data_IF_851144846815
#
_entry.id   IF_851144846815
#
_cell.length_a   1.000
_cell.length_b   1.000
_cell.length_c   1.000
_cell.angle_alpha   90.00
_cell.angle_beta   90.00
_cell.angle_gamma   90.00
#
_symmetry.space_group_name_H-M   'P 1'
#
loop_
_entity.id
_entity.type
_entity.pdbx_description
1 polymer ?
#
# COMPACT_ATOMS: atom_id res chain seq x y z
N UNK A 1 -13.15 -16.27 1.44
CA UNK A 1 -12.29 -16.16 2.86
C UNK A 1 -10.73 -16.67 1.98
N UNK A 2 -10.71 -18.42 1.36
CA UNK A 2 -9.53 -18.84 1.12
C UNK A 2 -8.31 -18.11 0.16
N UNK A 3 -8.81 -17.14 -0.67
CA UNK A 3 -8.26 -16.19 -1.50
C UNK A 3 -7.97 -15.23 -0.75
N UNK A 4 -8.79 -14.55 -0.07
CA UNK A 4 -8.21 -13.20 0.60
C UNK A 4 -6.72 -13.38 1.60
N UNK A 5 -7.44 -14.65 2.32
CA UNK A 5 -6.32 -15.61 3.53
C UNK A 5 -4.72 -15.34 2.81
N UNK A 6 -4.95 -16.02 1.84
CA UNK A 6 -4.01 -16.39 0.56
C UNK A 6 -3.00 -14.91 0.04
N UNK A 7 -3.86 -14.03 -0.29
CA UNK A 7 -3.10 -12.82 -0.69
C UNK A 7 -2.45 -12.02 0.56
N UNK A 8 -3.19 -12.35 1.63
CA UNK A 8 -2.77 -11.46 3.33
C UNK A 8 -1.32 -12.25 3.28
N UNK A 9 -1.57 -13.56 3.49
CA UNK A 9 0.10 -14.72 3.99
C UNK A 9 1.22 -14.26 3.20
N UNK A 10 0.92 -14.19 2.28
CA UNK A 10 1.95 -14.27 0.51
C UNK A 10 2.11 -12.74 0.55
N UNK A 11 1.57 -11.47 0.62
CA UNK A 11 1.97 -10.30 1.11
C UNK A 11 2.90 -10.26 2.41
N UNK A 12 2.40 -10.98 3.61
CA UNK A 12 2.87 -10.36 4.49
C UNK A 12 4.80 -11.42 4.38
N UNK A 13 4.33 -11.77 3.92
CA UNK A 13 5.90 -13.11 3.50
C UNK A 13 6.93 -11.76 2.67
N UNK A 14 6.15 -11.73 1.75
CA UNK A 14 6.80 -10.71 0.56
C UNK A 14 7.03 -8.99 1.42
N UNK A 15 6.52 -8.27 2.22
CA UNK A 15 6.85 -7.57 2.81
C UNK A 15 7.88 -7.70 4.09
N UNK A 16 7.94 -9.03 4.14
CA UNK A 16 9.27 -9.29 5.22
C UNK A 16 10.12 -9.42 4.33
N UNK A 17 10.43 -9.95 3.72
CA UNK A 17 11.60 -9.96 2.69
C UNK A 17 12.40 -8.94 1.84
N UNK A 18 10.74 -7.80 1.59
CA UNK A 18 11.18 -6.32 1.16
C UNK A 18 11.83 -5.63 2.21
N UNK A 19 11.41 -5.77 3.58
CA UNK A 19 11.97 -5.26 4.60
C UNK A 19 13.63 -5.39 5.38
N UNK A 20 13.45 -6.81 5.19
CA UNK A 20 14.90 -7.16 5.39
C UNK A 20 15.98 -6.72 4.28
N UNK A 21 15.30 -6.42 2.94
CA UNK A 21 16.39 -6.69 1.89
C UNK A 21 17.02 -4.90 1.31
N UNK A 22 15.54 -4.27 2.13
CA UNK A 22 15.49 -2.57 1.72
C UNK A 22 16.27 -1.98 2.81
N UNK A 23 15.36 -1.95 4.22
CA UNK A 23 15.50 -1.73 5.78
C UNK A 23 16.79 -2.24 6.42
N UNK A 24 17.44 -3.37 6.01
CA UNK A 24 17.99 -4.11 6.68
C UNK A 24 17.75 -4.55 8.32
N UNK A 25 16.07 -4.60 7.89
CA UNK A 25 15.34 -5.02 9.31
C UNK A 25 14.38 -5.80 9.05
N UNK A 26 13.47 -6.78 9.78
CA UNK A 26 12.20 -7.73 9.58
C UNK A 26 11.30 -6.31 9.81
N UNK A 27 11.28 -5.81 11.44
CA UNK A 27 10.59 -4.54 11.77
C UNK A 27 11.38 -3.39 11.53
N UNK A 28 9.98 -2.71 10.88
CA UNK A 28 10.28 -1.66 10.22
C UNK A 28 10.12 -0.15 11.79
N UNK A 29 10.96 0.56 11.87
CA UNK A 29 10.86 1.55 13.22
C UNK A 29 9.45 2.25 12.70
N UNK A 30 8.62 2.97 13.65
CA UNK A 30 7.42 3.64 13.56
C UNK A 30 7.47 4.34 12.25
N UNK A 31 8.29 5.18 11.96
CA UNK A 31 7.69 6.47 11.10
C UNK A 31 7.86 5.46 9.95
N UNK A 32 8.61 4.21 9.22
CA UNK A 32 8.63 3.51 8.22
C UNK A 32 7.26 2.34 8.23
N UNK A 33 6.68 2.38 9.45
CA UNK A 33 5.27 1.61 9.30
C UNK A 33 4.28 2.30 9.20
N UNK A 34 4.01 3.62 9.93
CA UNK A 34 3.14 4.48 9.43
C UNK A 34 3.12 5.27 7.68
N UNK A 35 4.45 5.27 7.36
CA UNK A 35 4.47 5.25 5.52
C UNK A 35 4.40 4.24 4.84
N UNK A 36 4.32 2.98 5.32
CA UNK A 36 4.24 1.35 4.53
C UNK A 36 2.56 1.30 5.00
N UNK A 37 2.22 1.68 6.18
CA UNK A 37 0.69 1.50 6.64
C UNK A 37 -0.28 2.59 5.49
N UNK A 38 0.15 3.93 5.53
CA UNK A 38 -0.62 4.93 4.90
C UNK A 38 -0.41 4.43 3.05
N UNK A 39 0.68 4.01 2.69
CA UNK A 39 0.34 3.38 1.25
C UNK A 39 -0.54 2.59 1.18
N UNK A 40 -0.41 1.33 1.93
CA UNK A 40 -1.33 0.35 1.28
C UNK A 40 -2.72 0.76 1.96
N UNK A 41 -3.16 1.50 2.82
CA UNK A 41 -4.69 1.82 3.16
C UNK A 41 -4.99 2.93 2.10
N UNK A 42 -4.18 3.72 1.35
CA UNK A 42 -4.51 4.25 0.02
C UNK A 42 -4.61 3.34 -1.24
N UNK A 43 -3.55 2.35 -1.43
CA UNK A 43 -3.99 1.14 -2.19
C UNK A 43 -5.46 0.58 -2.31
N UNK A 44 -5.58 0.11 -0.63
CA UNK A 44 -6.75 -0.88 -0.56
C UNK A 44 -8.06 -0.11 -0.50
N UNK A 45 -8.02 1.39 0.15
CA UNK A 45 -9.63 2.23 -0.18
C UNK A 45 -9.42 3.08 -1.61
N UNK A 46 -8.77 3.28 -2.03
CA UNK A 46 -8.82 3.80 -3.21
C UNK A 46 -8.67 3.20 -4.77
N UNK A 47 -8.05 2.45 -4.68
CA UNK A 47 -7.96 1.49 -6.08
C UNK A 47 -8.37 0.28 -5.59
N UNK A 48 -8.46 -0.27 -4.85
CA UNK A 48 -8.99 -1.87 -4.43
C UNK A 48 -10.57 -1.63 -4.08
N UNK A 49 -11.10 -1.04 -3.19
CA UNK A 49 -12.46 -0.57 -3.12
C UNK A 49 -13.26 -0.07 -4.37
N UNK A 50 -12.59 1.50 -4.13
CA UNK A 50 -13.30 2.70 -5.19
C UNK A 50 -13.18 2.78 -6.04
N UNK A 51 -12.05 1.93 -7.10
CA UNK A 51 -11.79 1.84 -8.59
C UNK A 51 -12.47 0.34 -8.92
N UNK A 52 -11.40 -0.64 -8.01
CA UNK A 52 -11.83 -2.07 -8.95
C UNK A 52 -13.16 -2.92 -8.13
N UNK A 53 -13.63 -2.79 -7.35
CA UNK A 53 -14.85 -3.28 -6.77
C UNK A 53 -16.11 -2.18 -6.60
N UNK A 54 -16.15 -1.13 -6.32
CA UNK A 54 -17.02 -0.33 -6.12
C UNK A 54 -17.62 0.68 -7.49
N UNK A 55 -16.11 0.84 -7.96
CA UNK A 55 -16.52 1.60 -9.46
C UNK A 55 -16.83 3.19 -9.14
N UNK A 56 -16.79 3.49 -7.67
CA UNK A 56 -16.95 4.82 -7.95
C UNK A 56 -16.36 5.98 -8.08
N UNK A 57 -14.69 5.37 -8.88
CA UNK A 57 -13.62 6.71 -9.47
C UNK A 57 -13.41 5.32 -10.69
N UNK A 58 -13.21 6.59 -11.49
CA UNK A 58 -12.02 6.54 -12.93
C UNK A 58 -10.94 6.16 -12.37
N UNK A 59 -10.31 5.32 -13.23
CA UNK A 59 -9.14 5.16 -12.99
C UNK A 59 -8.05 6.22 -13.08
N UNK A 60 -8.27 7.35 -13.89
CA UNK A 60 -7.89 8.77 -14.13
C UNK A 60 -7.56 9.27 -12.51
N UNK A 61 -8.76 9.50 -12.06
CA UNK A 61 -9.43 9.96 -10.44
C UNK A 61 -8.43 9.32 -9.57
N UNK A 62 -8.95 7.38 -9.44
CA UNK A 62 -8.23 7.21 -8.41
C UNK A 62 -6.41 7.01 -8.52
N UNK A 63 -6.11 7.09 -9.89
CA UNK A 63 -4.56 7.08 -9.42
C UNK A 63 -4.10 8.68 -9.30
N UNK A 64 -4.51 9.82 -9.50
CA UNK A 64 -4.74 11.40 -9.16
C UNK A 64 -4.52 11.30 -7.96
N UNK A 65 -5.52 10.46 -6.90
CA UNK A 65 -5.68 11.01 -5.71
C UNK A 65 -4.78 10.12 -5.18
N UNK A 66 -4.41 8.87 -5.69
CA UNK A 66 -3.33 8.20 -5.30
C UNK A 66 -1.98 8.74 -5.28
N UNK A 67 -1.59 9.56 -6.44
CA UNK A 67 -0.69 10.06 -6.40
C UNK A 67 -0.10 11.67 -5.67
N UNK A 68 -1.46 12.02 -5.37
CA UNK A 68 -1.49 13.30 -4.94
C UNK A 68 -0.93 13.02 -3.12
N UNK A 69 -1.88 11.25 -2.60
CA UNK A 69 -1.76 11.30 -1.07
C UNK A 69 0.27 10.60 -1.13
N UNK A 70 0.58 9.87 -2.16
CA UNK A 70 2.10 9.63 -1.84
C UNK A 70 3.03 10.90 -2.09
N UNK A 71 2.59 11.69 -2.44
CA UNK A 71 3.44 13.06 -3.03
C UNK A 71 3.62 13.91 -1.54
N UNK A 72 2.00 14.32 -0.62
CA UNK A 72 1.99 14.78 0.27
C UNK A 72 2.62 13.94 1.54
N UNK A 73 2.77 12.69 1.60
CA UNK A 73 3.54 11.47 2.25
C UNK A 73 5.28 11.50 2.25
N UNK A 74 5.38 11.66 1.33
CA UNK A 74 7.06 12.28 0.70
C UNK A 74 7.42 13.51 1.05
N UNK A 75 6.82 14.68 0.95
CA UNK A 75 6.83 15.71 1.32
C UNK A 75 7.10 16.13 3.20
N UNK A 76 6.07 15.32 3.74
CA UNK A 76 6.11 14.91 5.31
C UNK A 76 7.43 14.42 5.52
N UNK A 77 7.58 13.03 4.44
CA UNK A 77 9.42 12.87 5.52
C UNK A 77 10.08 13.65 5.13
N UNK A 78 10.30 14.44 3.87
CA UNK A 78 11.37 15.32 3.56
C UNK A 78 11.74 16.65 4.93
N UNK A 79 10.14 17.09 5.20
CA UNK A 79 10.52 17.80 6.53
C UNK A 79 10.71 17.62 7.42
N UNK A 80 10.53 16.18 7.87
CA UNK A 80 10.79 15.62 9.36
C UNK A 80 12.41 15.65 9.18
N UNK A 81 13.52 14.96 8.23
CA UNK A 81 14.31 14.79 7.61
C UNK A 81 14.67 13.57 7.98
N UNK A 82 13.03 12.72 8.06
CA UNK A 82 13.24 11.04 7.98
C UNK A 82 13.74 10.80 6.86
N UNK A 83 13.66 10.66 6.03
CA UNK A 83 14.19 10.31 4.56
C UNK A 83 14.66 11.03 3.50
N UNK A 84 15.44 10.20 2.50
CA UNK A 84 15.57 10.99 1.18
C UNK A 84 15.18 10.35 0.28
N UNK A 85 14.62 10.66 -0.72
CA UNK A 85 13.91 10.19 -2.20
C UNK A 85 15.20 9.22 -2.78
N UNK A 86 15.21 7.75 -2.38
CA UNK A 86 15.58 6.46 -2.90
C UNK A 86 14.98 5.49 -3.69
N UNK A 87 15.50 5.31 -4.25
CA UNK A 87 14.22 4.36 -5.83
C UNK A 87 14.46 2.83 -4.80
N UNK A 88 14.54 2.42 -3.49
CA UNK A 88 13.91 1.60 -3.10
C UNK A 88 12.76 1.92 -2.39
N UNK A 89 13.09 2.95 -1.36
CA UNK A 89 11.61 3.63 -0.44
C UNK A 89 10.29 3.50 -1.71
N UNK A 90 10.65 4.00 -2.85
CA UNK A 90 9.79 3.98 -3.86
C UNK A 90 8.95 2.82 -4.29
N UNK A 91 9.79 1.96 -4.66
CA UNK A 91 9.73 0.10 -5.08
C UNK A 91 8.81 -0.32 -4.03
N UNK A 92 9.34 -0.56 -2.39
CA UNK A 92 8.50 -0.54 -1.45
C UNK A 92 6.75 0.21 -1.09
N UNK A 93 7.16 1.46 -1.54
CA UNK A 93 6.21 1.97 -1.43
C UNK A 93 4.73 1.41 -2.71
N UNK A 94 5.49 1.53 -3.77
CA UNK A 94 4.78 0.53 -5.11
C UNK A 94 4.24 -1.04 -4.29
N UNK A 95 5.12 -1.43 -3.57
CA UNK A 95 4.67 -2.79 -3.48
C UNK A 95 3.38 -2.83 -2.70
N UNK A 96 3.46 -2.27 -1.31
CA UNK A 96 2.38 -1.68 -0.86
C UNK A 96 0.65 -0.71 -1.24
N UNK A 97 1.17 -0.15 -2.31
CA UNK A 97 0.40 0.22 -2.70
C UNK A 97 -0.52 -0.79 -3.58
N UNK A 98 0.19 -1.90 -4.43
CA UNK A 98 -0.70 -3.13 -5.46
C UNK A 98 -0.97 -3.93 -3.91
N UNK A 99 -0.43 -4.06 -3.01
CA UNK A 99 -0.79 -5.47 -1.91
C UNK A 99 -1.95 -4.55 -1.46
N UNK A 100 -2.09 -3.68 -1.30
CA UNK A 100 -3.52 -2.97 -0.77
C UNK A 100 -4.80 -3.25 -1.47
N UNK A 101 -4.64 -2.71 -2.78
CA UNK A 101 -5.37 -2.52 -4.27
C UNK A 101 -6.18 -3.86 -4.23
N UNK A 102 -5.16 -5.18 -4.67
CA UNK A 102 -5.59 -6.49 -4.10
C UNK A 102 -5.95 -7.22 -2.85
N UNK A 103 -6.17 -6.45 -1.80
CA UNK A 103 -7.00 -6.66 -0.43
C UNK A 103 -7.97 -6.47 -0.25
N UNK A 104 -8.37 -4.87 -0.96
CA UNK A 104 -9.56 -4.09 -0.76
C UNK A 104 -10.33 -4.81 -1.65
N UNK A 105 -10.24 -4.76 -2.92
CA UNK A 105 -10.92 -5.76 -4.05
C UNK A 105 -11.58 -6.87 -3.58
N UNK A 106 -10.52 -7.90 -2.68
CA UNK A 106 -10.90 -9.18 -2.48
C UNK A 106 -11.67 -8.95 -1.47
N UNK A 107 -11.84 -7.93 -0.37
CA UNK A 107 -12.38 -7.76 0.93
C UNK A 107 -13.91 -7.36 0.41
N UNK A 108 -14.06 -6.40 -0.84
CA UNK A 108 -15.25 -6.45 -1.29
C UNK A 108 -15.97 -6.88 -1.91
N UNK A 109 -15.30 -7.81 -2.36
CA UNK A 109 -15.99 -9.38 -3.16
C UNK A 109 -16.33 -10.34 -2.17
N UNK A 110 -15.81 -10.69 -1.40
CA UNK A 110 -15.59 -11.48 -0.18
C UNK A 110 -17.15 -10.91 0.69
N UNK A 111 -17.25 -10.11 0.88
CA UNK A 111 -18.13 -9.01 1.43
C UNK A 111 -19.68 -9.60 1.11
N UNK A 112 -19.99 -9.24 -0.74
CA UNK A 112 -20.72 -9.48 -1.46
C UNK A 112 -21.38 -10.87 -1.06
N UNK A 113 -20.23 -11.91 -1.07
CA UNK A 113 -20.52 -13.26 -1.55
C UNK A 113 -20.70 -14.00 -0.16
N UNK A 114 -21.40 -13.08 1.03
CA UNK A 114 -21.92 -13.52 2.05
C UNK A 114 -22.99 -13.15 2.52
#
# INVERSE_FOLDING_TARGET
>A
MKMLSFTFILGAIFLYFMNIAILKSAIPNMEWTIHAGTRFLVGFFVMGVSYFYVKALSLKQALKLTLIIVILDYFYDYYVESYRLNFEIILHGIYMLVWGALMGYLTGRYMKNK
#
